data_IF_215782440318
#
_entry.id   IF_215782440318
#
_cell.length_a   1.000
_cell.length_b   1.000
_cell.length_c   1.000
_cell.angle_alpha   90.00
_cell.angle_beta   90.00
_cell.angle_gamma   90.00
#
_symmetry.space_group_name_H-M   'P 1'
#
loop_
_entity.id
_entity.type
_entity.pdbx_description
1 polymer ?
#
# COMPACT_ATOMS: atom_id res chain seq x y z
N UNK A 1 -4.35 0.33 25.88
CA UNK A 1 -4.58 -0.88 25.60
C UNK A 1 -4.25 -0.60 24.45
N UNK A 2 -2.77 -1.88 23.66
CA UNK A 2 -2.17 -1.15 22.49
C UNK A 2 -2.58 -1.80 21.21
N UNK A 3 -2.88 -1.75 20.40
CA UNK A 3 -3.28 -1.96 18.98
C UNK A 3 -1.95 -2.14 18.06
N UNK A 4 -2.27 -3.37 17.09
CA UNK A 4 -1.33 -3.76 16.51
C UNK A 4 -2.08 -4.15 15.03
N UNK A 5 -1.23 -3.55 13.76
CA UNK A 5 -1.39 -3.55 12.86
C UNK A 5 -0.93 -4.63 11.43
N UNK A 6 -1.68 -5.18 11.03
CA UNK A 6 -0.66 -5.84 9.49
C UNK A 6 -1.17 -5.37 8.25
N UNK A 7 -0.36 -4.79 7.43
CA UNK A 7 -0.55 -4.36 6.14
C UNK A 7 -0.12 -5.92 5.13
N UNK A 8 -1.21 -6.56 4.58
CA UNK A 8 -0.66 -7.28 3.22
C UNK A 8 -0.25 -6.74 2.02
N UNK A 9 0.81 -7.12 1.55
CA UNK A 9 1.06 -5.88 0.55
C UNK A 9 1.93 -7.29 -0.33
N UNK A 10 2.05 -8.05 -0.04
CA UNK A 10 3.00 -9.60 -1.01
C UNK A 10 2.32 -9.97 -2.57
N UNK A 11 1.49 -9.17 -2.86
CA UNK A 11 0.40 -9.76 -4.21
C UNK A 11 1.18 -9.14 -5.51
N UNK A 12 1.78 -10.19 -6.36
CA UNK A 12 2.63 -9.58 -7.55
C UNK A 12 1.61 -8.52 -8.46
N UNK A 13 0.58 -7.92 -8.31
CA UNK A 13 -0.19 -7.32 -9.31
C UNK A 13 -0.17 -7.50 -10.82
N UNK A 14 -0.25 -8.60 -11.11
CA UNK A 14 -0.22 -8.74 -12.73
C UNK A 14 -0.98 -7.95 -13.82
N UNK A 15 -2.31 -7.63 -13.55
CA UNK A 15 -3.44 -7.55 -14.40
C UNK A 15 -2.97 -5.62 -14.41
N UNK A 16 -1.87 -5.36 -13.21
CA UNK A 16 -1.39 -3.99 -13.53
C UNK A 16 -1.02 -3.21 -15.14
N UNK A 17 -0.24 -4.23 -15.17
CA UNK A 17 0.69 -4.44 -17.01
C UNK A 17 1.86 -3.29 -16.82
N UNK A 18 2.40 -3.08 -15.34
CA UNK A 18 3.38 -2.27 -15.02
C UNK A 18 4.62 -3.25 -14.21
N UNK A 19 5.97 -2.39 -14.48
CA UNK A 19 6.97 -3.11 -14.06
C UNK A 19 7.01 -2.25 -12.92
N UNK A 20 6.06 -1.32 -12.07
CA UNK A 20 5.87 -0.80 -10.76
C UNK A 20 5.68 -1.81 -10.12
N UNK A 21 5.29 -2.36 -8.94
CA UNK A 21 4.63 -3.34 -8.25
C UNK A 21 3.54 -2.48 -7.17
N UNK A 22 2.24 -2.78 -7.19
CA UNK A 22 1.08 -2.61 -7.45
C UNK A 22 0.63 -1.45 -6.19
N UNK A 23 1.57 -1.75 -5.20
CA UNK A 23 1.79 -0.86 -3.74
C UNK A 23 2.25 0.52 -3.93
N UNK A 24 3.46 0.61 -4.87
CA UNK A 24 4.07 1.43 -5.54
C UNK A 24 3.84 2.32 -6.39
N UNK A 25 2.49 2.32 -7.02
CA UNK A 25 1.81 2.82 -7.88
C UNK A 25 1.63 4.92 -7.38
N UNK A 26 1.51 5.46 -7.86
CA UNK A 26 1.32 7.24 -7.15
C UNK A 26 -0.24 6.61 -7.79
N UNK A 27 -0.38 7.26 -6.14
CA UNK A 27 -2.01 8.09 -6.37
C UNK A 27 -1.91 9.59 -5.77
N UNK A 28 -2.04 10.54 -6.60
CA UNK A 28 -2.23 12.22 -6.61
C UNK A 28 -0.43 12.18 -5.81
N UNK A 29 0.46 11.50 -6.33
CA UNK A 29 2.34 11.20 -6.01
C UNK A 29 2.22 10.94 -5.17
N UNK A 30 1.75 10.23 -4.19
CA UNK A 30 1.85 9.39 -3.19
C UNK A 30 2.01 8.04 -3.27
N UNK A 31 2.54 7.52 -3.04
CA UNK A 31 2.34 5.64 -3.71
C UNK A 31 1.16 4.99 -2.57
N UNK A 32 0.77 4.40 -3.29
CA UNK A 32 -0.58 3.88 -3.08
C UNK A 32 -0.45 2.91 -1.32
N UNK A 33 0.42 2.27 -1.01
CA UNK A 33 0.76 1.93 -0.17
C UNK A 33 1.15 3.02 1.28
N UNK A 34 1.48 4.00 0.97
CA UNK A 34 1.37 4.91 2.17
C UNK A 34 -0.22 5.66 2.49
N UNK A 35 -1.18 5.76 1.79
CA UNK A 35 -2.66 5.88 2.04
C UNK A 35 -2.82 5.01 2.83
N UNK A 36 -2.82 3.95 2.82
CA UNK A 36 -3.27 2.60 3.94
C UNK A 36 -2.59 2.88 4.96
N UNK A 37 -1.25 3.26 4.98
CA UNK A 37 -0.17 3.41 6.60
C UNK A 37 -0.79 4.89 7.36
N UNK A 38 -1.05 5.34 6.50
CA UNK A 38 -1.94 6.89 7.10
C UNK A 38 -3.37 6.50 7.77
N UNK A 39 -3.80 5.67 7.18
CA UNK A 39 -5.51 5.54 7.79
C UNK A 39 -4.66 4.12 9.32
N UNK A 40 -3.88 3.97 9.28
CA UNK A 40 -3.84 3.58 10.83
C UNK A 40 -3.74 4.63 11.62
N UNK A 41 -4.45 3.70 13.50
CA UNK A 41 -4.45 4.99 14.59
C UNK A 41 -2.96 5.22 15.19
N UNK A 42 -2.91 5.95 15.57
CA UNK A 42 -1.74 6.31 16.27
C UNK A 42 -1.71 5.81 17.29
#
# INVERSE_FOLDING_TARGET
MSLEAVVLAAGRGTRMRSNIPKVLHRILGIPMVAWVLRALPE
#
